data_IF_486671443452
#
_entry.id   IF_486671443452
#
_cell.length_a   1.000
_cell.length_b   1.000
_cell.length_c   1.000
_cell.angle_alpha   90.00
_cell.angle_beta   90.00
_cell.angle_gamma   90.00
#
_symmetry.space_group_name_H-M   'P 1'
#
loop_
_entity.id
_entity.type
_entity.pdbx_description
1 polymer ?
#
# COMPACT_ATOMS: atom_id res chain seq x y z
N UNK A 1 -14.72 -21.32 -4.50
CA UNK A 1 -15.50 -20.19 -3.69
C UNK A 1 -15.87 -18.73 -3.84
N UNK A 2 -17.43 -18.50 -3.91
CA UNK A 2 -16.72 -16.99 -4.91
C UNK A 2 -16.60 -16.05 -3.92
N UNK A 3 -15.94 -14.87 -4.20
CA UNK A 3 -15.23 -13.88 -3.46
C UNK A 3 -16.87 -12.83 -3.74
N UNK A 4 -17.42 -12.44 -2.81
CA UNK A 4 -18.33 -11.21 -2.75
C UNK A 4 -17.34 -10.25 -3.19
N UNK A 5 -16.65 -9.75 -4.29
CA UNK A 5 -16.36 -8.55 -4.24
C UNK A 5 -17.16 -7.24 -4.05
N UNK A 6 -17.39 -6.68 -3.26
CA UNK A 6 -17.70 -5.77 -3.03
C UNK A 6 -16.70 -4.42 -3.85
N UNK A 7 -17.90 -3.91 -4.98
CA UNK A 7 -17.61 -2.43 -6.10
C UNK A 7 -17.33 -1.38 -4.99
N UNK A 8 -16.35 -1.43 -4.38
CA UNK A 8 -16.01 -0.04 -3.91
C UNK A 8 -15.32 0.79 -4.99
N UNK A 9 -15.49 2.03 -4.99
CA UNK A 9 -14.35 3.20 -6.11
C UNK A 9 -13.93 2.57 -7.30
N UNK A 10 -14.81 1.08 -7.87
CA UNK A 10 -14.33 0.86 -9.50
C UNK A 10 -13.52 -0.05 -9.64
N UNK A 11 -12.63 -0.08 -8.74
CA UNK A 11 -11.53 -1.42 -9.07
C UNK A 11 -11.86 -2.78 -7.84
N UNK A 12 -12.04 -3.60 -9.04
CA UNK A 12 -12.36 -5.38 -8.03
C UNK A 12 -10.64 -5.45 -6.69
N UNK A 13 -11.04 -6.04 -5.31
CA UNK A 13 -10.20 -6.33 -4.77
C UNK A 13 -10.09 -7.73 -5.21
N UNK A 14 -8.51 -7.57 -5.38
CA UNK A 14 -7.82 -8.88 -5.78
C UNK A 14 -7.37 -9.62 -4.07
N UNK A 15 -7.72 -10.71 -3.77
CA UNK A 15 -7.42 -11.32 -2.22
C UNK A 15 -6.56 -12.56 -3.12
N UNK A 16 -6.44 -12.76 -4.11
CA UNK A 16 -5.65 -14.30 -4.46
C UNK A 16 -4.05 -14.17 -4.31
N UNK A 17 -3.73 -13.34 -3.73
CA UNK A 17 -2.41 -13.00 -3.52
C UNK A 17 -2.04 -14.23 -2.28
N UNK A 18 -3.29 -13.87 -1.18
CA UNK A 18 -3.01 -15.03 -0.13
C UNK A 18 -2.89 -16.65 -0.49
N UNK A 19 -2.88 -17.12 -1.66
CA UNK A 19 -2.91 -17.97 -2.12
C UNK A 19 -1.58 -18.27 -2.08
N UNK A 20 -0.81 -17.56 -2.87
CA UNK A 20 0.66 -17.33 -3.11
C UNK A 20 1.31 -17.30 -1.96
N UNK A 21 1.10 -17.19 -0.53
CA UNK A 21 2.09 -17.22 0.55
C UNK A 21 2.39 -18.86 1.06
N UNK A 22 3.24 -18.95 1.15
CA UNK A 22 3.72 -19.99 1.66
C UNK A 22 2.81 -20.88 3.19
N UNK A 23 2.38 -21.85 3.18
CA UNK A 23 1.46 -22.09 4.44
C UNK A 23 2.30 -21.83 5.56
N UNK A 24 3.61 -22.14 5.66
CA UNK A 24 4.20 -21.79 7.15
C UNK A 24 4.06 -20.55 7.55
N UNK A 25 4.36 -19.54 6.40
CA UNK A 25 4.84 -18.07 6.61
C UNK A 25 2.58 -17.06 7.32
N UNK A 26 1.89 -18.10 6.17
CA UNK A 26 0.42 -18.06 6.21
C UNK A 26 0.33 -17.78 7.85
N UNK A 27 0.42 -19.12 8.45
CA UNK A 27 0.29 -19.70 9.81
C UNK A 27 0.75 -18.82 10.66
N UNK A 28 1.76 -18.09 10.55
CA UNK A 28 2.05 -16.66 11.66
C UNK A 28 1.46 -15.29 11.54
N UNK A 29 1.31 -14.82 10.34
CA UNK A 29 0.56 -14.25 10.24
C UNK A 29 -1.58 -14.06 10.79
N UNK A 30 -1.49 -15.27 9.91
CA UNK A 30 -2.90 -15.39 10.99
C UNK A 30 -3.07 -15.46 12.54
N UNK A 31 -1.91 -16.13 12.99
CA UNK A 31 -2.39 -15.95 14.42
C UNK A 31 -2.13 -14.53 15.21
N UNK A 32 -1.31 -13.52 14.20
CA UNK A 32 -1.36 -12.59 14.84
C UNK A 32 -2.36 -11.58 14.76
N UNK A 33 -2.53 -11.88 13.53
CA UNK A 33 -4.45 -11.07 12.72
C UNK A 33 -5.38 -11.71 13.50
N UNK A 34 -6.20 -12.40 14.08
CA UNK A 34 -6.95 -13.23 14.25
C UNK A 34 -7.03 -12.59 15.97
N UNK A 35 -5.67 -12.78 16.98
CA UNK A 35 -5.41 -12.64 18.13
C UNK A 35 -5.25 -11.20 18.40
N UNK A 36 -5.52 -9.99 17.11
CA UNK A 36 -5.21 -8.89 17.19
C UNK A 36 -6.68 -8.59 17.24
N UNK A 37 -7.60 -8.86 16.45
CA UNK A 37 -8.65 -8.89 16.24
C UNK A 37 -9.35 -9.63 17.66
N UNK A 38 -9.24 -10.24 18.08
CA UNK A 38 -10.04 -11.39 19.23
C UNK A 38 -9.88 -10.38 20.32
N UNK A 39 -8.73 -9.06 20.56
CA UNK A 39 -8.49 -8.42 21.64
C UNK A 39 -9.08 -6.72 21.24
N UNK A 40 -9.79 -6.97 20.09
CA UNK A 40 -10.16 -5.68 19.45
C UNK A 40 -8.85 -4.09 18.95
N UNK A 41 -7.91 -5.11 19.14
CA UNK A 41 -6.88 -3.74 18.51
C UNK A 41 -7.46 -3.51 17.33
N UNK A 42 -7.26 -2.25 17.31
CA UNK A 42 -7.01 -1.41 15.87
C UNK A 42 -5.88 -1.40 15.12
N UNK A 43 -6.42 -1.93 13.80
CA UNK A 43 -5.21 -2.48 12.88
C UNK A 43 -5.79 -2.14 11.42
N UNK A 44 -5.41 -2.01 10.22
CA UNK A 44 -5.22 -2.65 9.21
C UNK A 44 -4.05 -3.26 8.26
N UNK A 45 -4.19 -3.75 7.50
CA UNK A 45 -3.02 -4.56 6.70
C UNK A 45 -3.53 -3.64 5.80
N UNK A 46 -1.53 -3.14 5.83
CA UNK A 46 -0.80 -2.53 4.66
C UNK A 46 0.14 -3.29 3.73
N UNK A 47 1.17 -1.93 3.33
CA UNK A 47 2.45 -2.50 2.42
C UNK A 47 2.06 -3.23 1.48
N UNK A 48 3.05 -4.47 1.03
CA UNK A 48 2.48 -5.27 0.03
C UNK A 48 1.21 -5.62 -0.45
N UNK A 49 0.70 -6.13 0.63
CA UNK A 49 -0.79 -7.13 0.76
C UNK A 49 -1.54 -6.10 0.66
N UNK A 50 -1.28 -4.83 1.04
CA UNK A 50 -2.60 -3.67 0.55
C UNK A 50 -2.47 -3.64 -0.96
N UNK A 51 -1.15 -3.28 -1.13
CA UNK A 51 -1.07 -3.04 -2.42
C UNK A 51 -1.70 -3.67 -3.29
N UNK A 52 -1.13 -5.43 -3.08
CA UNK A 52 -1.83 -6.47 -3.84
C UNK A 52 -3.31 -6.21 -4.31
N UNK A 53 -4.31 -5.94 -3.09
CA UNK A 53 -5.18 -6.29 -2.46
C UNK A 53 -5.68 -5.08 -3.85
N UNK A 54 -5.65 -3.69 -3.90
CA UNK A 54 -6.36 -2.79 -5.23
C UNK A 54 -5.76 -2.95 -6.14
N UNK A 55 -4.39 -3.40 -6.47
CA UNK A 55 -3.55 -3.17 -7.91
C UNK A 55 -3.97 -4.82 -8.54
N UNK A 56 -4.06 -5.16 -7.75
CA UNK A 56 -3.61 -7.18 -8.54
C UNK A 56 -2.66 -7.27 -8.91
N UNK A 57 -2.18 -6.80 -8.40
CA UNK A 57 -0.23 -6.91 -8.74
C UNK A 57 0.01 -7.25 -7.44
N UNK A 58 1.11 -8.44 -7.37
CA UNK A 58 1.26 -9.37 -6.45
C UNK A 58 3.26 -9.17 -6.46
N UNK A 59 3.86 -8.99 -5.65
CA UNK A 59 5.34 -8.66 -5.07
C UNK A 59 5.62 -9.83 -4.13
N UNK A 60 6.10 -11.34 -4.22
CA UNK A 60 6.38 -11.80 -2.85
C UNK A 60 7.45 -11.03 -2.23
N UNK A 61 6.75 -11.17 -0.60
CA UNK A 61 7.55 -10.37 0.35
C UNK A 61 7.78 -11.30 2.31
N UNK A 62 8.57 -11.33 2.36
CA UNK A 62 8.78 -11.76 4.02
C UNK A 62 8.19 -11.10 5.36
N UNK A 63 7.49 -9.59 5.06
CA UNK A 63 6.97 -9.35 5.66
C UNK A 63 5.63 -8.78 5.57
N UNK A 64 4.85 -8.52 6.62
CA UNK A 64 3.00 -8.25 7.18
C UNK A 64 3.39 -6.84 7.63
N UNK A 65 2.66 -6.00 6.92
CA UNK A 65 3.25 -4.29 7.58
C UNK A 65 1.79 -4.25 7.81
N UNK A 66 1.05 -3.98 9.39
CA UNK A 66 0.00 -3.36 10.01
C UNK A 66 -0.01 -2.15 10.77
N UNK A 67 -0.95 -1.31 9.55
CA UNK A 67 -1.25 0.53 10.41
C UNK A 67 -1.73 0.10 11.57
N UNK A 68 -1.35 0.83 12.67
CA UNK A 68 -2.05 1.43 13.77
C UNK A 68 -2.44 2.23 14.09
N UNK A 69 -3.11 2.77 15.12
CA UNK A 69 -3.02 4.51 16.09
C UNK A 69 -1.70 4.45 17.09
N UNK A 70 -1.39 5.36 16.74
CA UNK A 70 -0.33 5.23 17.42
C UNK A 70 -0.32 5.00 19.51
N UNK A 71 -1.46 5.27 20.11
CA UNK A 71 -2.10 4.37 21.07
C UNK A 71 -2.10 3.19 21.55
N UNK A 72 -2.14 2.57 20.29
CA UNK A 72 -2.04 1.10 20.37
C UNK A 72 -1.01 0.35 19.94
N UNK A 73 0.05 1.18 19.54
CA UNK A 73 1.18 0.44 19.38
C UNK A 73 1.90 -0.48 20.01
N UNK A 74 2.02 -0.33 21.34
CA UNK A 74 2.69 -1.51 22.48
C UNK A 74 1.42 -2.47 22.75
N UNK A 75 -0.09 -2.24 22.56
CA UNK A 75 -0.42 -3.62 22.48
C UNK A 75 -0.60 -4.52 21.09
N UNK A 76 -0.32 -3.90 20.14
CA UNK A 76 0.25 -4.91 19.26
C UNK A 76 1.65 -5.46 19.25
N UNK A 77 2.79 -4.52 20.18
CA UNK A 77 3.65 -5.01 19.95
C UNK A 77 4.01 -6.08 21.06
N UNK A 78 3.39 -6.20 22.30
CA UNK A 78 2.92 -7.00 23.61
C UNK A 78 2.25 -7.95 23.00
N UNK A 79 1.73 -8.08 21.79
CA UNK A 79 0.91 -9.41 21.28
C UNK A 79 1.62 -10.34 20.71
N UNK A 80 2.68 -9.61 19.86
CA UNK A 80 3.56 -9.88 18.84
C UNK A 80 4.41 -10.86 19.36
N UNK A 81 5.06 -10.70 20.55
CA UNK A 81 6.21 -10.66 21.72
C UNK A 81 5.39 -12.01 22.10
N UNK A 82 4.42 -11.49 22.76
CA UNK A 82 3.67 -12.68 23.42
C UNK A 82 3.46 -14.06 22.75
N UNK A 83 3.83 -13.88 21.07
CA UNK A 83 3.58 -14.93 20.07
C UNK A 83 4.61 -15.79 20.05
N UNK A 84 5.86 -14.81 20.33
CA UNK A 84 7.13 -15.71 20.80
C UNK A 84 8.42 -14.94 19.64
N UNK A 85 7.47 -13.90 18.45
CA UNK A 85 8.55 -13.81 17.69
C UNK A 85 9.66 -12.57 18.46
N UNK A 86 10.33 -12.23 17.38
CA UNK A 86 12.05 -11.59 18.26
C UNK A 86 11.99 -10.26 18.11
N UNK A 87 11.60 -9.11 18.96
CA UNK A 87 12.05 -7.58 17.36
C UNK A 87 13.82 -7.99 17.33
N UNK A 88 13.68 -7.40 15.95
CA UNK A 88 15.05 -7.77 15.06
C UNK A 88 15.86 -6.81 15.41
N UNK A 89 15.58 -5.33 16.20
CA UNK A 89 16.03 -4.01 16.44
C UNK A 89 18.01 -4.71 16.63
N UNK A 90 17.99 -5.50 17.70
CA UNK A 90 19.47 -6.42 18.10
C UNK A 90 20.12 -6.58 17.06
N UNK A 91 19.80 -7.01 15.61
CA UNK A 91 20.39 -7.42 15.01
C UNK A 91 20.42 -6.82 13.59
N UNK A 92 19.80 -5.39 13.65
CA UNK A 92 19.30 -5.11 12.41
C UNK A 92 18.52 -3.66 12.91
N UNK A 93 19.65 -2.71 13.14
CA UNK A 93 18.82 -0.96 14.20
C UNK A 93 17.83 -0.53 13.03
N UNK A 94 16.56 -0.19 13.42
CA UNK A 94 16.02 0.82 12.92
C UNK A 94 15.37 1.63 13.58
N UNK A 95 14.63 2.70 12.93
CA UNK A 95 14.04 4.03 13.61
C UNK A 95 12.97 3.65 14.55
N UNK A 96 12.67 3.23 15.60
CA UNK A 96 11.59 2.77 17.08
C UNK A 96 10.43 4.02 17.10
N UNK A 97 11.06 5.39 16.63
CA UNK A 97 10.17 6.49 17.09
C UNK A 97 8.52 5.71 15.59
N UNK A 98 8.61 5.34 14.71
CA UNK A 98 7.55 5.27 13.82
C UNK A 98 7.32 3.60 13.65
N UNK A 99 7.65 2.56 13.96
CA UNK A 99 7.64 1.16 13.57
C UNK A 99 8.09 0.48 14.55
N UNK A 100 7.67 -0.69 14.67
CA UNK A 100 8.67 -1.79 15.39
C UNK A 100 8.66 -3.12 14.35
N UNK A 101 9.46 -3.84 14.68
CA UNK A 101 9.29 -5.10 13.79
C UNK A 101 10.02 -6.32 14.48
N UNK A 102 8.90 -7.36 14.48
CA UNK A 102 9.47 -8.35 15.12
C UNK A 102 9.68 -9.49 14.15
N UNK A 103 10.61 -10.60 14.36
CA UNK A 103 10.69 -11.91 13.85
C UNK A 103 10.29 -13.40 14.41
N UNK A 104 10.17 -14.13 14.01
CA UNK A 104 10.65 -16.17 14.00
C UNK A 104 11.65 -16.00 13.45
N UNK A 105 12.54 -15.51 12.33
CA UNK A 105 13.92 -15.77 11.78
C UNK A 105 13.56 -16.08 10.35
N UNK A 106 12.21 -16.04 10.16
CA UNK A 106 11.81 -16.34 8.55
C UNK A 106 10.82 -15.39 8.03
N UNK A 107 10.21 -14.83 8.98
CA UNK A 107 9.31 -14.70 8.45
C UNK A 107 9.48 -12.72 9.78
N UNK A 108 9.28 -11.56 9.17
CA UNK A 108 8.92 -10.36 9.50
C UNK A 108 6.93 -10.06 9.87
N UNK A 109 7.12 -9.30 10.79
CA UNK A 109 5.84 -8.88 11.21
C UNK A 109 5.84 -7.18 11.58
N UNK A 110 5.33 -5.56 10.95
CA UNK A 110 5.77 -4.86 11.07
C UNK A 110 4.56 -3.96 11.08
N UNK A 111 4.96 -3.45 12.59
CA UNK A 111 3.79 -2.57 13.04
C UNK A 111 4.15 -0.90 12.47
N UNK A 112 3.15 -0.34 11.79
CA UNK A 112 3.64 1.14 11.80
C UNK A 112 2.37 2.10 12.50
N UNK A 113 2.91 3.04 13.11
CA UNK A 113 1.65 4.14 13.56
C UNK A 113 2.63 5.46 13.41
N UNK A 114 2.74 6.21 12.62
CA UNK A 114 3.40 7.23 11.72
C UNK A 114 4.35 7.06 10.52
N UNK A 115 4.39 7.56 9.77
CA UNK A 115 5.34 7.30 8.66
C UNK A 115 6.55 8.36 9.30
N UNK A 116 7.87 7.52 8.88
CA UNK A 116 9.42 8.13 8.76
C UNK A 116 9.67 9.25 8.73
N UNK A 117 8.93 10.45 7.85
CA UNK A 117 8.59 11.53 7.59
C UNK A 117 7.86 12.20 8.81
N UNK A 118 7.47 11.66 9.53
CA UNK A 118 6.72 12.38 10.78
C UNK A 118 5.72 13.40 9.62
N UNK A 119 5.27 13.14 8.23
CA UNK A 119 4.27 13.97 7.86
C UNK A 119 3.09 13.13 7.75
N UNK A 120 2.75 11.93 7.77
CA UNK A 120 1.19 11.38 7.74
C UNK A 120 1.58 10.08 9.32
N UNK A 121 0.48 10.80 10.18
CA UNK A 121 0.42 10.29 11.10
C UNK A 121 -0.91 9.42 11.11
N UNK A 122 -0.52 7.72 11.42
CA UNK A 122 -1.60 6.93 11.11
C UNK A 122 -3.00 7.12 12.60
N UNK A 123 -4.27 7.68 11.65
CA UNK A 123 -5.14 8.38 12.11
C UNK A 123 -6.65 7.24 11.79
N UNK A 124 -7.34 7.40 12.68
CA UNK A 124 -8.89 6.56 11.89
C UNK A 124 -9.29 6.07 10.80
N UNK A 125 -9.07 7.10 9.69
CA UNK A 125 -9.42 6.92 8.60
C UNK A 125 -8.35 5.94 7.75
N UNK A 126 -6.89 6.04 8.75
CA UNK A 126 -6.22 4.85 7.85
C UNK A 126 -7.10 3.04 8.29
N UNK A 127 -7.59 3.11 9.06
CA UNK A 127 -8.13 1.95 9.79
C UNK A 127 -9.54 1.64 8.96
N UNK A 128 -9.92 2.60 8.82
CA UNK A 128 -12.23 2.36 8.48
C UNK A 128 -12.17 2.86 7.28
N UNK A 129 -11.97 3.76 6.55
CA UNK A 129 -12.41 4.33 5.32
C UNK A 129 -12.23 2.76 4.03
N UNK A 130 -11.95 2.33 3.75
CA UNK A 130 -11.87 1.29 2.71
C UNK A 130 -12.64 0.01 3.43
N UNK A 131 -12.82 -0.12 4.56
CA UNK A 131 -13.83 -1.19 5.26
C UNK A 131 -12.77 -2.58 4.95
N UNK A 132 -13.38 -3.75 5.42
CA UNK A 132 -13.19 -4.88 6.00
C UNK A 132 -13.12 -6.13 4.48
N UNK A 133 -12.24 -6.98 4.42
CA UNK A 133 -12.20 -8.24 3.27
C UNK A 133 -11.72 -9.19 4.40
N UNK A 134 -12.28 -10.56 3.73
CA UNK A 134 -12.66 -11.46 4.29
C UNK A 134 -11.07 -12.87 3.70
N UNK A 135 -9.53 -12.59 4.29
CA UNK A 135 -8.86 -13.36 3.65
C UNK A 135 -8.22 -14.53 4.47
N UNK A 136 -8.88 -16.28 3.60
CA UNK A 136 -8.38 -16.98 4.38
C UNK A 136 -9.14 -17.45 5.78
N UNK A 137 -10.35 -16.69 5.55
CA UNK A 137 -11.46 -17.00 6.96
C UNK A 137 -11.05 -16.00 8.35
N UNK A 138 -10.00 -14.77 8.11
CA UNK A 138 -10.05 -13.67 8.90
C UNK A 138 -10.38 -12.36 7.90
N UNK A 139 -11.29 -11.49 8.76
CA UNK A 139 -11.83 -10.48 8.81
C UNK A 139 -10.84 -9.22 9.00
N UNK A 140 -10.27 -8.27 8.16
CA UNK A 140 -9.60 -7.90 8.28
C UNK A 140 -9.83 -6.62 7.70
N UNK A 141 -9.86 -5.02 8.15
CA UNK A 141 -9.31 -4.07 7.65
C UNK A 141 -8.01 -3.91 6.80
N UNK A 142 -8.41 -3.28 5.31
CA UNK A 142 -7.07 -2.72 4.56
C UNK A 142 -6.81 -1.43 4.35
N UNK A 143 -5.98 -1.04 4.51
CA UNK A 143 -5.82 0.26 4.34
C UNK A 143 -6.06 0.74 3.04
N UNK A 144 -6.69 2.31 3.03
CA UNK A 144 -7.20 2.67 1.72
C UNK A 144 -5.81 3.14 0.83
N UNK A 145 -6.52 2.93 -0.48
CA UNK A 145 -5.28 3.26 -1.52
C UNK A 145 -4.81 4.53 -1.55
N UNK A 146 -5.91 5.54 -1.05
CA UNK A 146 -5.29 6.84 -1.30
C UNK A 146 -4.68 6.92 0.28
N UNK A 147 -4.56 6.53 1.26
CA UNK A 147 -3.44 6.66 2.32
C UNK A 147 -2.15 5.97 1.95
N UNK A 148 -2.49 5.09 1.20
CA UNK A 148 -1.33 4.33 0.83
C UNK A 148 -0.42 5.05 -0.71
N UNK A 149 -0.58 5.78 -0.92
CA UNK A 149 -0.30 6.58 -1.61
C UNK A 149 -0.28 7.85 -1.32
N UNK A 150 -0.69 8.37 0.11
CA UNK A 150 -0.06 9.34 0.60
C UNK A 150 1.43 9.26 1.67
N UNK A 151 1.19 8.04 1.77
CA UNK A 151 2.55 7.58 2.60
C UNK A 151 3.58 7.49 1.74
N UNK A 152 3.34 6.79 0.35
CA UNK A 152 4.04 6.43 -0.50
C UNK A 152 5.36 7.75 -1.57
N UNK A 153 3.83 9.01 -1.59
CA UNK A 153 4.77 10.28 -2.22
C UNK A 153 5.64 10.65 -1.52
N UNK A 154 5.72 10.77 -0.32
CA UNK A 154 7.06 10.69 0.57
C UNK A 154 8.77 10.49 0.41
N UNK A 155 7.91 9.03 -0.08
CA UNK A 155 9.57 7.85 0.13
C UNK A 155 9.92 8.28 -1.55
N UNK A 156 10.55 9.42 -1.39
CA UNK A 156 11.71 9.75 -2.73
C UNK A 156 13.00 10.46 -2.38
N UNK A 157 13.69 9.78 -2.46
CA UNK A 157 15.75 9.89 -1.40
C UNK A 157 16.06 8.90 -2.54
N UNK A 158 17.23 9.18 -2.58
CA UNK A 158 18.97 8.80 -3.30
C UNK A 158 18.55 7.41 -3.69
N UNK A 159 18.61 6.60 -2.69
CA UNK A 159 18.15 4.78 -2.72
C UNK A 159 17.26 4.05 -2.96
N UNK A 160 16.28 4.80 -2.49
CA UNK A 160 14.73 4.41 -2.60
C UNK A 160 13.27 5.41 -2.97
N UNK A 161 12.81 5.32 -4.01
CA UNK A 161 11.43 5.62 -4.13
C UNK A 161 10.53 4.83 -4.22
N UNK A 162 9.58 5.23 -3.77
CA UNK A 162 8.02 4.32 -3.81
C UNK A 162 6.91 4.78 -4.81
N UNK A 163 7.52 6.29 -5.31
CA UNK A 163 6.75 6.28 -6.67
C UNK A 163 6.33 5.54 -8.08
N UNK A 164 7.22 4.36 -7.97
CA UNK A 164 6.60 3.33 -8.99
C UNK A 164 5.18 2.38 -8.39
N UNK A 165 5.04 2.44 -6.99
CA UNK A 165 3.81 1.97 -6.50
C UNK A 165 2.53 3.03 -6.31
N UNK A 166 3.41 4.34 -6.17
CA UNK A 166 2.01 5.40 -6.34
C UNK A 166 1.22 5.09 -7.74
N UNK A 167 2.45 5.07 -9.18
CA UNK A 167 1.86 4.61 -10.26
C UNK A 167 0.91 3.09 -10.83
N UNK A 168 1.25 2.60 -9.87
CA UNK A 168 0.60 1.10 -9.57
C UNK A 168 -0.98 1.53 -9.39
N UNK A 169 -0.85 1.79 -8.25
CA UNK A 169 -2.44 2.70 -7.81
C UNK A 169 -2.93 3.72 -8.69
N UNK A 170 -2.18 5.07 -9.29
CA UNK A 170 -2.94 5.40 -9.96
C UNK A 170 -3.17 4.24 -11.42
N UNK A 171 -2.65 3.57 -11.56
CA UNK A 171 -3.05 2.88 -13.21
C UNK A 171 -4.31 1.93 -12.46
N UNK A 172 -4.23 1.30 -11.52
CA UNK A 172 -5.37 0.59 -11.10
C UNK A 172 -6.46 1.16 -10.90
N UNK A 173 -6.88 1.59 -9.47
CA UNK A 173 -7.68 2.53 -8.88
C UNK A 173 -7.68 4.45 -9.63
N UNK A 174 -7.10 5.10 -10.26
CA UNK A 174 -7.14 6.22 -10.34
C UNK A 174 -8.34 6.47 -10.79
N UNK A 175 -9.27 6.49 -11.92
CA UNK A 175 -10.50 6.67 -12.08
C UNK A 175 -11.54 6.83 -10.59
N UNK A 176 -11.36 5.49 -9.88
CA UNK A 176 -12.08 5.31 -8.49
C UNK A 176 -11.63 6.25 -7.23
N UNK A 177 -10.54 6.55 -7.08
CA UNK A 177 -9.62 7.24 -6.39
C UNK A 177 -10.78 8.22 -5.74
N UNK A 178 -10.43 8.74 -4.22
CA UNK A 178 -10.83 10.01 -4.00
C UNK A 178 -9.56 11.10 -3.50
N UNK A 179 -9.59 11.78 -4.47
CA UNK A 179 -8.84 12.16 -5.65
C UNK A 179 -8.49 13.98 -4.15
N UNK A 180 -9.77 13.83 -3.67
CA UNK A 180 -10.17 15.08 -3.16
C UNK A 180 -9.54 15.04 -1.67
N UNK A 181 -10.32 13.52 -1.03
CA UNK A 181 -9.41 13.46 0.23
C UNK A 181 -8.13 13.32 -0.13
N UNK A 182 -7.45 12.49 -0.98
CA UNK A 182 -5.68 12.52 -0.86
C UNK A 182 -5.38 13.84 -1.18
N UNK A 183 -5.56 14.76 -2.18
CA UNK A 183 -5.35 16.41 -2.10
C UNK A 183 -5.49 17.46 -0.57
N UNK A 184 -6.39 16.87 0.31
CA UNK A 184 -6.67 17.44 1.64
C UNK A 184 -5.56 16.69 2.34
N UNK A 185 -4.86 15.47 2.73
CA UNK A 185 -4.07 15.03 3.41
C UNK A 185 -2.78 15.46 3.12
N UNK A 186 -2.36 15.64 1.64
CA UNK A 186 -1.46 16.37 1.59
C UNK A 186 -1.49 17.92 1.82
N UNK A 187 -2.18 18.48 1.75
CA UNK A 187 -2.18 20.27 2.31
C UNK A 187 -1.37 20.48 1.71
N UNK A 188 -0.34 21.36 2.43
CA UNK A 188 0.73 21.96 1.70
C UNK A 188 1.81 21.45 0.82
N UNK A 189 2.10 20.32 1.13
CA UNK A 189 2.87 18.99 -0.05
C UNK A 189 2.05 18.58 -1.21
N UNK A 190 0.87 19.24 -1.63
CA UNK A 190 0.26 19.18 -2.43
C UNK A 190 0.91 19.17 -3.72
N UNK A 191 2.01 19.89 -4.23
CA UNK A 191 2.90 19.75 -4.98
C UNK A 191 3.69 18.30 -5.43
N UNK A 192 3.68 17.21 -4.47
CA UNK A 192 4.54 15.89 -4.63
C UNK A 192 3.38 15.15 -5.57
N UNK A 193 1.94 15.06 -5.00
CA UNK A 193 0.87 14.72 -6.32
C UNK A 193 1.00 15.33 -7.59
N UNK A 194 0.71 16.44 -7.74
CA UNK A 194 1.18 17.48 -8.85
C UNK A 194 2.29 16.48 -10.40
N UNK A 195 3.64 16.25 -9.29
CA UNK A 195 4.34 16.09 -9.98
C UNK A 195 4.41 14.58 -10.46
N UNK A 196 3.69 13.75 -9.30
CA UNK A 196 3.75 12.37 -9.95
C UNK A 196 2.55 12.17 -10.99
N UNK A 197 1.29 13.14 -10.71
CA UNK A 197 0.38 13.14 -12.03
C UNK A 197 0.88 13.62 -12.99
N UNK A 198 2.26 14.80 -13.33
CA UNK A 198 2.92 14.78 -14.66
C UNK A 198 3.41 13.66 -15.30
N UNK A 199 4.13 12.61 -14.44
CA UNK A 199 5.24 11.64 -14.53
C UNK A 199 4.28 10.35 -14.94
N UNK A 200 2.73 10.53 -14.34
CA UNK A 200 1.99 9.44 -14.73
C UNK A 200 1.11 9.66 -16.33
N UNK A 201 1.14 10.64 -16.54
CA UNK A 201 0.21 11.47 -17.60
C UNK A 201 1.41 11.12 -19.08
N UNK A 202 2.28 11.08 -18.32
CA UNK A 202 3.53 11.03 -19.52
C UNK A 202 3.30 9.82 -19.89
N UNK A 203 3.46 8.72 -18.24
CA UNK A 203 3.88 7.26 -19.00
C UNK A 203 2.28 6.15 -18.99
N UNK A 204 1.26 6.61 -18.72
CA UNK A 204 0.21 6.08 -19.19
C UNK A 204 -1.14 7.15 -19.36
N UNK A 205 -1.11 7.86 -20.76
CA UNK A 205 -1.81 8.88 -20.98
C UNK A 205 -3.21 8.69 -21.09
N UNK A 206 -3.19 7.17 -21.98
CA UNK A 206 -4.88 6.76 -21.59
C UNK A 206 -4.98 6.73 -20.27
N UNK A 207 -4.46 6.05 -19.24
CA UNK A 207 -5.41 5.42 -18.33
C UNK A 207 -5.65 7.05 -17.41
N UNK A 208 -4.82 7.75 -17.43
CA UNK A 208 -4.71 9.92 -17.51
C UNK A 208 -5.81 10.11 -17.67
N UNK A 209 -6.35 10.16 -18.48
CA UNK A 209 -7.32 10.64 -19.46
C UNK A 209 -8.54 10.54 -18.30
N UNK A 210 -8.76 9.19 -18.29
CA UNK A 210 -9.48 8.45 -17.32
C UNK A 210 -9.87 9.19 -15.95
N UNK A 211 -8.95 10.03 -15.55
CA UNK A 211 -9.02 10.55 -14.13
C UNK A 211 -10.39 11.76 -14.40
N UNK A 212 -10.80 12.29 -13.19
CA UNK A 212 -11.27 13.40 -13.18
C UNK A 212 -11.50 14.63 -13.64
N UNK A 213 -11.61 15.66 -14.51
CA UNK A 213 -11.08 16.57 -15.29
C UNK A 213 -10.49 17.40 -14.09
N UNK A 214 -11.56 17.90 -12.73
CA UNK A 214 -11.04 18.94 -11.90
C UNK A 214 -9.74 18.25 -11.32
N UNK A 215 -8.84 17.49 -11.65
CA UNK A 215 -8.33 16.66 -10.62
C UNK A 215 -6.63 17.70 -11.38
N UNK A 216 -6.92 17.59 -12.84
CA UNK A 216 -6.05 18.11 -13.77
C UNK A 216 -6.10 19.74 -13.56
N UNK A 217 -7.52 20.41 -13.64
CA UNK A 217 -7.62 21.59 -13.03
C UNK A 217 -6.99 22.60 -11.80
N UNK A 218 -6.92 21.39 -10.79
CA UNK A 218 -6.33 21.72 -9.98
C UNK A 218 -5.04 22.26 -9.79
N UNK A 219 -4.31 21.47 -10.30
CA UNK A 219 -2.90 21.48 -10.45
C UNK A 219 -2.49 22.27 -11.95
N UNK A 220 -3.59 23.12 -12.74
CA UNK A 220 -2.94 24.07 -13.49
C UNK A 220 -2.34 22.93 -15.02
N UNK A 221 -2.70 21.74 -14.97
CA UNK A 221 -2.95 20.77 -16.12
C UNK A 221 -3.69 20.66 -16.78
N UNK A 222 -3.59 20.20 -18.24
CA UNK A 222 -4.37 19.76 -18.80
C UNK A 222 -4.57 18.10 -19.15
N UNK A 223 -5.81 17.61 -19.21
CA UNK A 223 -6.53 16.32 -18.92
C UNK A 223 -5.56 15.34 -20.24
N UNK A 224 -4.52 14.97 -20.16
CA UNK A 224 -3.91 14.48 -21.60
C UNK A 224 -4.87 13.74 -22.17
N UNK A 225 -4.83 14.64 -23.53
CA UNK A 225 -5.80 13.82 -24.76
C UNK A 225 -4.99 12.75 -25.42
N UNK A 226 -5.66 11.46 -25.55
CA UNK A 226 -4.81 10.29 -25.57
C UNK A 226 -4.76 10.36 -27.05
N UNK A 227 -3.80 10.28 -27.69
CA UNK A 227 -3.27 9.42 -29.07
C UNK A 227 -2.80 8.39 -29.13
N UNK A 228 -3.34 7.14 -29.85
CA UNK A 228 -2.85 5.95 -29.73
C UNK A 228 -1.69 5.99 -30.27
N UNK A 229 -0.09 6.30 -29.79
CA UNK A 229 1.15 6.09 -30.49
C UNK A 229 1.69 5.14 -30.06
N UNK A 230 2.19 4.12 -30.74
CA UNK A 230 2.98 2.99 -30.57
C UNK A 230 4.45 3.42 -29.23
N UNK A 231 4.80 4.56 -29.34
CA UNK A 231 5.64 4.67 -28.05
C UNK A 231 4.63 5.16 -27.47
N UNK A 232 4.02 5.29 -26.85
CA UNK A 232 2.67 5.36 -25.61
C UNK A 232 2.65 3.93 -25.08
N UNK A 233 2.44 3.02 -25.82
CA UNK A 233 2.50 1.37 -25.13
C UNK A 233 3.80 1.16 -24.70
N UNK A 234 4.55 1.45 -25.28
CA UNK A 234 5.84 1.24 -24.85
C UNK A 234 6.10 1.75 -23.30
N UNK A 235 6.01 3.04 -22.82
CA UNK A 235 5.94 3.92 -21.89
C UNK A 235 5.16 2.90 -20.85
N UNK A 236 3.97 2.41 -21.08
CA UNK A 236 3.53 1.83 -20.00
C UNK A 236 3.78 0.82 -19.53
N UNK A 237 4.18 -0.24 -20.52
CA UNK A 237 5.64 -0.93 -20.01
C UNK A 237 6.02 -0.79 -18.71
N UNK A 238 6.58 0.57 -18.85
CA UNK A 238 7.60 0.83 -17.69
C UNK A 238 6.74 0.41 -16.16
N UNK A 239 5.54 0.45 -16.18
CA UNK A 239 5.06 0.00 -14.99
C UNK A 239 4.38 -1.38 -14.71
N UNK A 240 4.69 -1.94 -15.66
CA UNK A 240 4.41 -3.50 -15.96
C UNK A 240 5.91 -4.13 -14.84
N UNK A 241 5.37 -4.96 -13.79
CA UNK A 241 6.66 -5.69 -12.82
C UNK A 241 6.60 -6.80 -14.13
N UNK A 242 7.71 -6.39 -14.87
CA UNK A 242 8.37 -7.93 -15.56
C UNK A 242 8.97 -8.87 -14.36
N UNK A 243 8.22 -10.10 -14.37
CA UNK A 243 8.95 -11.25 -13.57
C UNK A 243 10.06 -11.80 -14.42
N UNK A 244 11.17 -11.38 -13.72
CA UNK A 244 12.31 -12.39 -13.86
C UNK A 244 13.55 -11.92 -15.04
N UNK A 245 13.56 -11.12 -15.74
CA UNK A 245 14.84 -10.79 -16.74
C UNK A 245 16.04 -10.47 -16.08
N UNK A 246 16.30 -10.16 -14.78
CA UNK A 246 17.18 -9.12 -14.35
C UNK A 246 17.79 -10.66 -13.42
N UNK A 247 17.56 -11.38 -13.24
CA UNK A 247 18.12 -12.68 -12.56
C UNK A 247 19.03 -13.54 -13.52
N UNK A 248 18.74 -13.55 -14.93
CA UNK A 248 19.73 -13.83 -15.66
C UNK A 248 21.03 -12.95 -15.93
N UNK A 249 21.31 -12.12 -15.63
CA UNK A 249 22.79 -10.87 -16.01
C UNK A 249 23.58 -11.05 -14.76
N UNK A 250 23.68 -12.20 -14.23
CA UNK A 250 24.98 -12.21 -13.30
C UNK A 250 26.23 -13.77 -14.05
#
# INVERSE_FOLDING_TARGET
MTCTATERHGSKCWTGWADLIPAQRWAIYQCVLERATARHIPFALAGAFATATHTGRWRDTNDIDLYTLPQHRDDLKDLIEGLGLKDIYPQFPYHRDWTYRATDGSTIVEVIWTMRNHRADVDLPWLTRWGQLEIRGVKIFVAPPEEMMWAKLYVLHRLRSDWPDVFKYMDSCGPGLDWQHLYERLGPDFPLLGGALSVFSWLNPQRAAAFPEWVWEKFGMRNPAFTAAESEVARADLLADRPHELAQAK
#
